data_IF_894939022794
#
_entry.id   IF_894939022794
#
_cell.length_a   1.000
_cell.length_b   1.000
_cell.length_c   1.000
_cell.angle_alpha   90.00
_cell.angle_beta   90.00
_cell.angle_gamma   90.00
#
_symmetry.space_group_name_H-M   'P 1'
#
loop_
_entity.id
_entity.type
_entity.pdbx_description
1 polymer ?
#
# COMPACT_ATOMS: atom_id res chain seq x y z
N UNK A 1 -58.16 -55.97 10.47
CA UNK A 1 -58.00 -56.17 11.48
C UNK A 1 -56.89 -57.21 11.35
N UNK A 2 -55.75 -56.83 12.17
CA UNK A 2 -54.35 -56.97 12.54
C UNK A 2 -53.60 -56.06 11.74
N UNK A 3 -52.36 -55.72 11.98
CA UNK A 3 -52.15 -55.09 13.11
C UNK A 3 -50.19 -54.72 12.93
N UNK A 4 -50.76 -52.86 13.21
CA UNK A 4 -49.63 -52.40 12.98
C UNK A 4 -47.85 -52.33 13.50
N UNK A 5 -47.37 -53.52 13.22
CA UNK A 5 -46.05 -53.91 13.31
C UNK A 5 -45.19 -54.47 11.90
N UNK A 6 -45.14 -54.05 10.89
CA UNK A 6 -44.65 -54.30 9.58
C UNK A 6 -44.12 -52.68 8.67
N UNK A 7 -44.59 -51.87 9.84
CA UNK A 7 -43.70 -50.41 8.98
C UNK A 7 -42.73 -49.42 10.06
N UNK A 8 -41.68 -50.82 11.05
CA UNK A 8 -41.21 -50.56 11.70
C UNK A 8 -39.62 -51.13 11.29
N UNK A 9 -39.53 -51.34 10.59
CA UNK A 9 -38.39 -52.13 10.00
C UNK A 9 -37.55 -50.92 7.79
N UNK A 10 -38.14 -50.25 8.23
CA UNK A 10 -37.39 -49.82 6.57
C UNK A 10 -36.74 -47.97 6.74
N UNK A 11 -36.56 -47.69 8.29
CA UNK A 11 -35.80 -46.27 8.52
C UNK A 11 -34.94 -46.51 9.94
N UNK A 12 -34.08 -47.47 9.82
CA UNK A 12 -33.13 -47.65 10.73
C UNK A 12 -31.72 -47.69 9.79
N UNK A 13 -30.97 -47.18 9.00
CA UNK A 13 -29.91 -46.58 8.49
C UNK A 13 -29.79 -45.14 7.65
N UNK A 14 -29.61 -45.02 8.25
CA UNK A 14 -28.84 -43.32 8.47
C UNK A 14 -29.26 -42.10 9.39
N UNK A 15 -28.60 -43.48 10.49
CA UNK A 15 -28.04 -42.30 11.89
C UNK A 15 -26.18 -41.88 11.64
N UNK A 16 -26.24 -40.82 11.75
CA UNK A 16 -25.38 -39.97 12.54
C UNK A 16 -23.78 -40.60 12.47
N UNK A 17 -23.09 -40.80 11.73
CA UNK A 17 -21.35 -41.02 11.71
C UNK A 17 -21.18 -39.36 11.77
N UNK A 18 -21.15 -38.90 13.28
CA UNK A 18 -20.57 -37.57 13.73
C UNK A 18 -19.38 -37.50 13.79
N UNK A 19 -18.83 -37.09 12.36
CA UNK A 19 -17.21 -36.56 12.17
C UNK A 19 -16.85 -35.59 13.15
N UNK A 20 -16.15 -36.32 14.29
CA UNK A 20 -15.31 -34.96 15.78
C UNK A 20 -14.41 -34.27 14.34
N UNK A 21 -15.08 -33.50 13.51
CA UNK A 21 -13.73 -32.45 13.51
C UNK A 21 -12.63 -32.37 14.20
N UNK A 22 -11.49 -32.71 14.45
CA UNK A 22 -10.08 -32.39 14.95
C UNK A 22 -10.47 -30.38 14.38
N UNK A 23 -10.14 -29.83 16.03
CA UNK A 23 -10.16 -28.43 15.87
C UNK A 23 -8.96 -27.91 15.19
N UNK A 24 -8.37 -28.50 14.39
CA UNK A 24 -6.94 -28.25 13.39
C UNK A 24 -7.82 -27.08 12.62
N UNK A 25 -7.71 -25.87 12.61
CA UNK A 25 -7.33 -24.89 11.98
C UNK A 25 -9.12 -24.39 10.91
N UNK A 26 -9.78 -24.22 11.90
CA UNK A 26 -10.95 -22.77 11.42
C UNK A 26 -10.43 -21.95 10.68
N UNK A 27 -9.26 -22.12 10.30
CA UNK A 27 -8.77 -20.72 9.24
C UNK A 27 -10.32 -20.37 8.35
N UNK A 28 -10.79 -19.45 8.85
CA UNK A 28 -12.65 -19.12 8.30
C UNK A 28 -12.16 -18.73 6.21
N UNK A 29 -13.21 -18.85 5.83
CA UNK A 29 -13.22 -18.69 4.28
C UNK A 29 -12.88 -17.13 4.30
N UNK A 30 -13.32 -16.13 5.54
CA UNK A 30 -13.15 -14.56 5.35
C UNK A 30 -11.91 -14.46 5.64
N UNK A 31 -10.79 -15.17 6.08
CA UNK A 31 -9.46 -14.67 6.05
C UNK A 31 -8.53 -15.49 4.67
N UNK A 32 -9.48 -16.09 3.66
CA UNK A 32 -8.89 -16.24 2.39
C UNK A 32 -9.25 -15.34 1.00
N UNK A 33 -10.30 -14.24 1.29
CA UNK A 33 -10.85 -13.55 0.58
C UNK A 33 -10.30 -11.73 0.81
N UNK A 34 -9.45 -11.62 0.82
CA UNK A 34 -9.04 -9.85 1.24
C UNK A 34 -8.98 -9.59 -0.07
N UNK A 35 -10.08 -8.84 0.01
CA UNK A 35 -10.84 -8.22 -1.73
C UNK A 35 -9.25 -7.16 -1.75
N UNK A 36 -8.90 -7.22 -2.51
CA UNK A 36 -7.72 -5.99 -3.52
C UNK A 36 -8.92 -5.14 -3.79
N UNK A 37 -8.25 -3.38 -3.25
CA UNK A 37 -8.39 -2.86 -3.62
C UNK A 37 -7.94 -2.61 -5.09
N UNK A 38 -9.74 -2.10 -5.68
CA UNK A 38 -9.23 -1.72 -7.75
C UNK A 38 -8.43 -0.51 -7.72
N UNK A 39 -8.13 -0.23 -8.91
CA UNK A 39 -7.86 0.86 -9.27
C UNK A 39 -8.86 2.04 -9.40
N UNK A 40 -10.37 1.88 -9.57
CA UNK A 40 -11.45 2.64 -9.67
C UNK A 40 -11.82 2.76 -8.49
N UNK A 41 -11.68 1.90 -7.46
CA UNK A 41 -12.16 1.93 -5.72
C UNK A 41 -11.22 3.40 -5.57
N UNK A 42 -9.84 2.88 -5.82
CA UNK A 42 -8.97 3.70 -4.78
C UNK A 42 -8.99 5.33 -5.14
N UNK A 43 -9.48 5.35 -6.88
CA UNK A 43 -9.55 6.77 -7.51
C UNK A 43 -10.98 7.55 -7.20
N UNK A 44 -12.03 6.36 -6.74
CA UNK A 44 -13.15 7.03 -6.19
C UNK A 44 -13.10 7.71 -4.33
N UNK A 45 -12.21 6.83 -3.70
CA UNK A 45 -11.66 7.25 -2.69
C UNK A 45 -11.02 8.81 -2.98
N UNK A 46 -9.67 8.82 -4.05
CA UNK A 46 -9.42 10.17 -3.87
C UNK A 46 -10.46 10.90 -4.36
N UNK A 47 -11.32 11.19 -5.20
CA UNK A 47 -12.49 12.02 -5.51
C UNK A 47 -13.11 12.46 -4.38
N UNK A 48 -13.45 11.32 -3.36
CA UNK A 48 -14.29 11.75 -2.48
C UNK A 48 -13.37 12.24 -1.43
N UNK A 49 -12.04 12.09 -0.95
CA UNK A 49 -11.11 12.61 -0.25
C UNK A 49 -10.68 14.24 -0.58
N UNK A 50 -10.74 14.29 -1.89
CA UNK A 50 -10.31 15.65 -2.69
C UNK A 50 -11.98 16.67 -2.06
N UNK A 51 -13.13 16.24 -2.90
CA UNK A 51 -14.43 16.39 -2.09
C UNK A 51 -14.17 16.81 -0.48
N UNK A 52 -13.88 16.31 0.59
CA UNK A 52 -13.81 16.52 1.58
C UNK A 52 -12.97 17.67 1.82
N UNK A 53 -12.24 17.73 1.71
CA UNK A 53 -10.78 18.86 1.24
C UNK A 53 -11.50 20.46 0.91
N UNK A 54 -12.35 20.11 -0.81
CA UNK A 54 -12.61 21.52 -1.01
C UNK A 54 -11.52 22.53 -1.02
N UNK A 55 -10.54 22.09 -1.05
CA UNK A 55 -9.53 23.13 -0.95
C UNK A 55 -9.29 24.13 0.29
N UNK A 56 -9.97 23.72 1.27
CA UNK A 56 -9.73 24.19 2.80
C UNK A 56 -8.18 24.08 3.37
N UNK A 57 -7.65 22.75 2.81
CA UNK A 57 -6.56 22.22 3.31
C UNK A 57 -5.52 22.03 2.74
N UNK A 58 -4.11 21.60 2.70
CA UNK A 58 -3.33 21.38 1.54
C UNK A 58 -3.77 19.67 1.60
N UNK A 59 -3.66 19.42 0.35
CA UNK A 59 -4.02 17.63 -0.63
C UNK A 59 -2.77 17.30 0.13
N UNK A 60 -1.59 17.58 0.65
CA UNK A 60 -0.81 16.68 1.00
C UNK A 60 -0.92 15.78 2.37
N UNK A 61 -2.15 16.21 2.69
CA UNK A 61 -2.15 15.61 4.01
C UNK A 61 -3.39 14.43 3.08
N UNK A 62 -4.03 14.28 2.35
CA UNK A 62 -4.58 13.04 1.81
C UNK A 62 -3.33 12.06 1.13
N UNK A 63 -2.37 12.86 0.67
CA UNK A 63 -1.43 11.70 0.15
C UNK A 63 -0.29 11.08 1.09
N UNK A 64 -0.33 11.98 2.22
CA UNK A 64 0.40 10.82 3.26
C UNK A 64 -0.69 10.00 4.16
N UNK A 65 -1.51 10.47 4.58
CA UNK A 65 -2.40 9.42 5.24
C UNK A 65 -2.64 8.20 4.08
N UNK A 66 -2.72 8.00 2.98
CA UNK A 66 -2.96 7.52 2.22
C UNK A 66 -1.53 6.53 1.99
N UNK A 67 -0.55 7.34 2.24
CA UNK A 67 1.08 6.37 2.41
C UNK A 67 0.93 5.98 4.02
N UNK A 68 0.60 6.16 4.68
CA UNK A 68 0.34 5.47 5.93
C UNK A 68 0.08 4.52 6.02
N UNK A 69 -1.26 4.15 5.13
CA UNK A 69 -2.40 3.24 4.98
C UNK A 69 -1.71 2.00 4.03
N UNK A 70 -1.17 2.18 3.20
CA UNK A 70 -0.21 1.51 2.15
C UNK A 70 0.58 1.03 3.29
N UNK A 71 1.50 1.54 3.91
CA UNK A 71 2.27 0.92 4.22
C UNK A 71 1.90 0.24 6.18
N UNK A 72 1.10 0.57 6.32
CA UNK A 72 0.44 -0.14 7.25
C UNK A 72 -0.57 -1.54 7.00
N UNK A 73 -0.95 -1.51 5.28
CA UNK A 73 -1.57 -2.80 4.92
C UNK A 73 -0.14 -3.56 4.46
N UNK A 74 0.76 -2.73 4.02
CA UNK A 74 1.67 -3.77 3.39
C UNK A 74 2.57 -4.45 4.67
N UNK A 75 2.59 -3.93 5.66
CA UNK A 75 3.54 -4.67 6.76
C UNK A 75 2.65 -5.71 7.21
N UNK A 76 1.22 -5.72 7.82
CA UNK A 76 0.55 -6.20 8.02
C UNK A 76 -0.01 -7.76 7.08
N UNK A 77 0.89 -7.49 5.77
CA UNK A 77 0.37 -8.49 4.88
C UNK A 77 1.65 -9.02 5.04
N UNK A 78 2.83 -8.84 4.91
CA UNK A 78 4.11 -9.41 5.15
C UNK A 78 4.00 -10.13 6.59
N UNK A 79 3.47 -9.68 7.68
CA UNK A 79 3.46 -10.24 9.34
C UNK A 79 2.77 -11.41 9.07
N UNK A 80 1.60 -10.90 8.22
CA UNK A 80 0.53 -12.31 8.41
C UNK A 80 1.28 -13.59 7.77
N UNK A 81 1.87 -13.54 6.43
CA UNK A 81 2.44 -14.37 5.27
C UNK A 81 4.22 -14.94 5.78
N UNK A 82 4.43 -14.07 6.92
CA UNK A 82 6.11 -14.45 7.61
C UNK A 82 5.25 -15.26 8.76
N UNK A 83 3.88 -14.89 9.62
CA UNK A 83 3.25 -16.11 10.62
C UNK A 83 2.95 -17.61 9.95
N UNK A 84 2.60 -16.94 9.15
CA UNK A 84 1.63 -18.09 8.32
C UNK A 84 2.89 -19.35 8.28
N UNK A 85 4.08 -18.85 7.41
CA UNK A 85 5.35 -19.71 6.89
C UNK A 85 5.56 -20.01 7.96
N UNK A 86 6.02 -19.75 9.21
CA UNK A 86 6.85 -19.82 10.53
C UNK A 86 6.09 -21.30 11.40
N UNK A 87 4.53 -20.68 11.18
CA UNK A 87 3.43 -21.97 11.81
C UNK A 87 3.75 -22.76 11.41
N UNK A 88 3.64 -22.93 10.01
CA UNK A 88 3.99 -24.10 8.93
C UNK A 88 5.34 -24.78 9.03
N UNK A 89 6.20 -23.97 9.70
CA UNK A 89 7.31 -24.57 9.94
C UNK A 89 7.50 -25.23 11.07
N UNK A 90 6.72 -25.26 11.85
CA UNK A 90 6.28 -26.04 12.97
C UNK A 90 6.64 -25.03 14.33
N UNK A 91 6.92 -24.03 14.42
CA UNK A 91 6.96 -23.20 15.85
C UNK A 91 5.78 -22.84 16.60
N UNK A 92 6.11 -22.69 17.74
CA UNK A 92 5.03 -22.33 18.61
C UNK A 92 4.49 -20.65 18.09
N UNK A 93 3.27 -20.66 18.73
CA UNK A 93 2.59 -19.56 18.08
C UNK A 93 3.30 -18.01 18.49
N UNK A 94 3.38 -18.44 20.04
CA UNK A 94 4.62 -17.22 20.23
C UNK A 94 5.36 -16.91 19.93
N UNK A 95 6.31 -17.87 19.42
CA UNK A 95 7.71 -17.66 18.97
C UNK A 95 7.52 -16.94 17.74
N UNK A 96 6.35 -17.58 16.51
CA UNK A 96 6.05 -17.53 15.38
C UNK A 96 5.23 -15.92 15.74
N UNK A 97 4.64 -15.25 16.03
CA UNK A 97 4.54 -13.85 16.41
C UNK A 97 5.36 -13.08 16.15
N UNK A 98 6.62 -14.09 17.44
CA UNK A 98 7.27 -12.42 17.83
C UNK A 98 8.76 -12.53 16.49
N UNK A 99 8.70 -13.65 15.67
CA UNK A 99 9.84 -13.53 14.35
C UNK A 99 9.20 -12.96 13.43
N UNK A 100 7.99 -13.14 13.35
CA UNK A 100 7.10 -12.49 12.01
C UNK A 100 7.33 -10.98 11.89
N UNK A 101 7.59 -10.01 13.08
CA UNK A 101 7.94 -9.19 13.49
C UNK A 101 9.18 -8.66 13.06
N UNK A 102 9.96 -9.24 13.05
CA UNK A 102 11.62 -8.98 12.62
C UNK A 102 11.71 -8.33 11.08
N UNK A 103 12.51 -7.67 11.57
CA UNK A 103 12.81 -6.96 10.15
C UNK A 103 12.94 -7.56 8.82
N UNK A 104 13.72 -8.72 9.04
CA UNK A 104 13.74 -9.19 7.41
C UNK A 104 12.43 -9.75 6.56
N UNK A 105 11.47 -9.78 7.18
CA UNK A 105 10.30 -10.31 6.63
C UNK A 105 9.43 -8.65 6.08
N UNK A 106 10.31 -7.85 6.32
CA UNK A 106 9.47 -6.90 6.08
C UNK A 106 10.18 -5.45 5.01
N UNK A 107 9.65 -5.04 4.28
CA UNK A 107 9.84 -4.09 3.51
C UNK A 107 10.63 -3.16 4.01
N UNK A 108 9.66 -2.33 4.88
CA UNK A 108 10.08 -0.91 5.86
C UNK A 108 9.93 -1.09 7.25
N UNK A 109 10.66 -0.92 7.97
CA UNK A 109 10.26 -0.85 9.70
C UNK A 109 9.34 -0.10 10.44
N UNK A 110 8.19 -0.59 10.38
CA UNK A 110 7.09 -0.03 10.77
C UNK A 110 6.65 -0.24 11.77
N UNK A 111 6.26 0.49 12.55
CA UNK A 111 6.13 0.65 14.55
C UNK A 111 4.96 -0.18 14.97
N UNK A 112 4.72 -0.85 15.09
CA UNK A 112 3.46 -1.66 15.06
C UNK A 112 2.48 -1.33 15.96
N UNK A 113 2.41 0.03 17.10
CA UNK A 113 1.74 0.89 17.72
C UNK A 113 1.02 1.51 16.94
N UNK A 114 1.84 1.63 15.94
CA UNK A 114 0.83 2.83 14.85
C UNK A 114 0.29 2.63 13.39
N UNK A 115 -0.17 0.87 13.69
CA UNK A 115 -0.65 0.28 12.36
C UNK A 115 -2.31 0.66 12.46
N UNK A 116 -2.11 1.11 11.20
CA UNK A 116 -4.26 1.55 11.13
C UNK A 116 -5.12 0.99 12.36
N UNK A 117 -4.76 0.00 11.89
CA UNK A 117 -6.01 -0.61 13.17
C UNK A 117 -5.48 -0.19 15.05
N UNK A 118 -4.40 -0.38 15.07
CA UNK A 118 -4.20 0.54 15.94
C UNK A 118 -4.41 1.77 16.23
N UNK A 119 -4.30 2.69 15.05
CA UNK A 119 -4.66 4.08 15.17
C UNK A 119 -6.13 4.23 15.53
N UNK A 120 -6.98 3.50 15.03
CA UNK A 120 -7.94 3.55 14.42
C UNK A 120 -9.11 3.56 16.32
N UNK A 121 -8.21 2.74 17.14
CA UNK A 121 -8.62 2.08 18.34
C UNK A 121 -8.89 3.70 19.00
N UNK A 122 -8.41 5.04 19.07
CA UNK A 122 -7.88 6.13 19.86
C UNK A 122 -8.49 7.15 18.89
N UNK A 123 -9.60 7.52 17.97
CA UNK A 123 -10.01 8.61 17.58
C UNK A 123 -9.61 10.01 17.77
N UNK A 124 -10.16 10.22 19.39
CA UNK A 124 -9.52 11.03 20.03
C UNK A 124 -8.30 11.78 19.72
N UNK A 125 -6.96 10.76 19.84
CA UNK A 125 -5.87 10.83 19.70
C UNK A 125 -5.16 10.77 18.44
N UNK A 126 -5.68 10.83 17.66
CA UNK A 126 -5.35 10.17 16.08
C UNK A 126 -4.19 11.37 15.26
N UNK A 127 -4.68 12.72 15.66
CA UNK A 127 -3.32 13.77 15.21
C UNK A 127 -1.97 13.18 15.69
N UNK A 128 -1.96 13.31 17.60
CA UNK A 128 -1.04 13.09 17.83
C UNK A 128 -0.40 12.22 17.33
N UNK A 129 -0.79 10.86 17.38
CA UNK A 129 -0.36 9.40 17.25
C UNK A 129 0.48 9.35 15.83
N UNK A 130 -0.93 10.31 14.73
CA UNK A 130 -0.12 10.34 13.21
C UNK A 130 1.10 10.71 12.80
N UNK A 131 1.08 11.55 13.97
CA UNK A 131 2.10 13.12 13.68
C UNK A 131 3.63 11.82 14.57
N UNK A 132 3.41 11.37 16.03
CA UNK A 132 4.18 10.48 15.93
C UNK A 132 4.92 9.60 15.44
N UNK A 133 3.85 8.49 14.58
CA UNK A 133 3.54 7.54 13.75
C UNK A 133 4.73 7.99 12.66
N UNK A 134 4.43 9.21 11.98
CA UNK A 134 5.64 9.94 10.58
C UNK A 134 6.57 9.87 11.08
N UNK A 135 7.17 10.40 12.71
CA UNK A 135 8.41 10.79 13.24
C UNK A 135 9.04 9.51 13.07
N UNK A 136 8.55 8.56 13.66
CA UNK A 136 9.19 7.18 13.84
C UNK A 136 9.20 6.37 12.29
N UNK A 137 8.50 6.48 11.73
CA UNK A 137 8.69 6.02 10.57
C UNK A 137 9.76 6.58 9.40
N UNK A 138 9.74 8.05 9.38
CA UNK A 138 11.06 8.60 9.32
C UNK A 138 12.42 8.53 9.71
N UNK A 139 12.42 8.11 11.44
CA UNK A 139 13.69 7.69 12.23
C UNK A 139 14.16 6.54 11.50
N UNK A 140 13.75 5.19 11.75
CA UNK A 140 13.55 3.93 11.33
C UNK A 140 14.10 4.14 9.44
N UNK A 141 13.79 4.65 8.59
CA UNK A 141 13.67 4.43 7.40
C UNK A 141 13.77 5.39 7.24
N UNK A 142 15.69 5.53 6.74
CA UNK A 142 16.59 7.26 5.77
C UNK A 142 16.29 7.60 4.79
N UNK A 143 15.54 6.98 3.73
CA UNK A 143 14.97 7.24 2.73
C UNK A 143 13.67 7.81 2.69
N UNK A 144 13.26 8.03 3.70
CA UNK A 144 11.50 8.72 4.00
C UNK A 144 11.86 9.49 5.02
N UNK A 145 13.39 10.13 5.38
CA UNK A 145 13.31 11.03 5.88
C UNK A 145 13.51 12.49 5.51
N UNK A 146 12.76 13.58 5.91
CA UNK A 146 12.29 14.60 5.17
C UNK A 146 11.64 14.32 4.21
N UNK A 147 10.90 13.44 4.08
CA UNK A 147 9.36 13.24 2.87
C UNK A 147 8.08 13.36 3.42
N UNK A 148 8.11 12.23 4.81
CA UNK A 148 6.67 11.92 5.32
C UNK A 148 6.94 12.85 6.75
N UNK A 149 7.73 13.18 7.51
CA UNK A 149 7.73 13.85 8.64
C UNK A 149 8.09 15.58 8.81
N UNK A 150 7.95 16.21 7.28
CA UNK A 150 7.32 17.27 6.68
C UNK A 150 5.78 17.89 7.12
N UNK A 151 5.24 16.99 7.62
CA UNK A 151 3.43 17.39 7.73
C UNK A 151 3.74 16.86 9.23
N UNK A 152 2.96 17.92 9.79
CA UNK A 152 2.38 17.19 11.22
C UNK A 152 0.86 17.54 11.54
N UNK A 153 0.07 16.56 11.26
CA UNK A 153 -1.54 16.44 12.11
C UNK A 153 -1.82 16.92 13.40
N UNK A 154 -0.82 16.81 14.67
CA UNK A 154 -1.46 17.91 15.51
C UNK A 154 -1.59 19.46 14.79
N UNK A 155 -0.40 20.26 14.31
CA UNK A 155 -0.51 21.10 13.69
C UNK A 155 -1.92 21.60 13.39
N UNK A 156 -1.94 20.60 11.82
CA UNK A 156 -3.20 20.59 11.33
C UNK A 156 -4.38 20.56 11.79
N UNK A 157 -4.59 19.89 12.96
CA UNK A 157 -6.31 19.88 14.08
C UNK A 157 -6.19 20.98 14.72
N UNK A 158 -5.34 21.45 14.63
CA UNK A 158 -5.20 23.50 15.68
C UNK A 158 -6.31 23.93 15.49
N UNK A 159 -6.91 23.73 14.13
CA UNK A 159 -8.52 24.25 13.58
C UNK A 159 -9.36 23.36 13.50
N UNK A 160 -10.26 23.37 14.75
CA UNK A 160 -11.00 22.54 15.05
C UNK A 160 -11.77 21.71 14.12
N UNK A 161 -12.24 22.23 12.61
CA UNK A 161 -12.99 21.59 11.38
C UNK A 161 -11.93 20.88 10.98
N UNK A 162 -10.64 20.79 10.87
CA UNK A 162 -9.72 20.10 10.30
C UNK A 162 -9.37 18.78 10.71
N UNK A 163 -10.18 18.55 12.30
CA UNK A 163 -10.11 17.63 13.21
C UNK A 163 -10.97 16.39 12.41
N UNK A 164 -12.57 16.96 12.29
CA UNK A 164 -12.94 16.25 11.44
C UNK A 164 -13.21 16.00 10.42
N UNK A 165 -12.41 16.60 9.49
CA UNK A 165 -11.78 16.35 8.15
C UNK A 165 -10.81 15.36 8.13
N UNK A 166 -9.97 15.39 9.14
CA UNK A 166 -8.97 13.90 9.33
C UNK A 166 -9.78 12.84 9.65
N UNK A 167 -10.78 12.49 10.62
CA UNK A 167 -11.31 11.59 10.41
C UNK A 167 -11.98 11.04 9.67
N UNK A 168 -13.18 11.99 9.29
CA UNK A 168 -13.62 11.38 7.60
C UNK A 168 -12.69 10.98 7.16
N UNK A 169 -11.68 11.54 6.22
CA UNK A 169 -10.50 11.28 5.38
C UNK A 169 -9.83 9.52 5.97
N UNK A 170 -9.69 9.79 7.58
CA UNK A 170 -8.86 8.36 7.82
C UNK A 170 -10.23 7.33 8.03
N UNK A 171 -10.99 7.49 8.23
CA UNK A 171 -12.14 6.47 8.29
C UNK A 171 -12.38 6.21 6.54
N UNK A 172 -12.84 7.11 5.39
CA UNK A 172 -13.00 6.53 4.06
C UNK A 172 -11.30 5.81 4.02
N UNK A 173 -10.31 5.78 4.05
CA UNK A 173 -9.18 5.12 3.87
C UNK A 173 -9.46 3.80 4.84
N UNK A 174 -9.83 3.60 5.62
CA UNK A 174 -10.17 2.44 6.45
C UNK A 174 -10.63 1.31 5.80
N UNK A 175 -11.95 1.81 4.85
CA UNK A 175 -12.47 1.32 3.70
C UNK A 175 -11.83 0.56 2.73
N UNK A 176 -10.99 0.34 2.26
CA UNK A 176 -9.33 0.09 1.41
C UNK A 176 -8.28 -1.06 2.09
N UNK A 177 -8.50 -1.97 1.00
CA UNK A 177 -7.15 -2.54 1.47
C UNK A 177 -6.23 -2.18 0.10
N UNK A 178 -5.31 -1.66 0.71
CA UNK A 178 -3.74 -1.61 0.10
C UNK A 178 -2.63 -2.65 0.09
N UNK A 179 -2.58 -3.50 1.03
CA UNK A 179 -1.79 -4.53 1.31
C UNK A 179 -0.71 -5.09 0.06
N UNK A 180 -1.94 -5.47 -1.33
CA UNK A 180 -1.31 -6.28 -2.37
C UNK A 180 -1.32 -5.09 -3.33
N UNK A 181 -2.12 -3.74 -3.31
CA UNK A 181 -2.32 -3.10 -4.48
C UNK A 181 -1.06 -2.58 -5.01
N UNK A 182 -1.10 -2.75 -6.75
CA UNK A 182 0.46 -2.28 -7.43
C UNK A 182 0.94 -0.96 -6.93
N UNK A 183 2.38 -0.82 -7.40
CA UNK A 183 2.63 0.27 -7.14
C UNK A 183 2.44 1.11 -8.21
N UNK A 184 1.89 1.05 -9.47
CA UNK A 184 1.19 1.43 -10.70
C UNK A 184 0.24 2.03 -10.01
N UNK A 185 -1.09 1.21 -9.44
CA UNK A 185 -2.36 1.72 -8.85
C UNK A 185 -2.04 2.79 -8.12
N UNK A 186 -1.13 2.80 -7.24
CA UNK A 186 -0.96 3.77 -5.94
C UNK A 186 -0.68 4.77 -7.18
N UNK A 187 0.41 4.92 -8.01
CA UNK A 187 1.14 6.07 -8.65
C UNK A 187 -0.22 6.88 -9.23
N UNK A 188 -1.08 6.00 -10.04
CA UNK A 188 -2.50 6.76 -10.72
C UNK A 188 -2.80 7.68 -9.53
N UNK A 189 -3.16 6.88 -8.43
CA UNK A 189 -4.31 7.40 -7.24
C UNK A 189 -3.32 8.86 -6.84
N UNK A 190 -1.91 8.81 -6.73
CA UNK A 190 -1.38 10.06 -6.18
C UNK A 190 -1.31 11.00 -7.31
N UNK A 191 -0.90 10.39 -8.65
CA UNK A 191 -0.85 11.40 -9.90
C UNK A 191 -2.76 12.37 -9.94
N UNK A 192 -3.37 11.67 -9.79
CA UNK A 192 -4.83 12.23 -10.29
C UNK A 192 -5.04 13.09 -9.02
N UNK A 193 -4.58 12.77 -7.67
CA UNK A 193 -4.71 13.61 -6.36
C UNK A 193 -4.19 15.16 -6.98
N UNK A 194 -2.36 14.51 -7.75
CA UNK A 194 -1.71 16.14 -7.95
C UNK A 194 -2.29 16.87 -8.59
N UNK A 195 -2.91 16.05 -9.95
CA UNK A 195 -3.47 16.49 -10.91
C UNK A 195 -4.83 17.84 -10.52
N UNK A 196 -5.59 16.73 -9.94
CA UNK A 196 -6.80 17.38 -9.52
C UNK A 196 -6.10 18.61 -8.68
N UNK A 197 -5.53 18.93 -7.98
CA UNK A 197 -4.87 20.35 -7.15
C UNK A 197 -3.66 21.30 -8.00
N UNK A 198 -3.25 20.33 -8.90
CA UNK A 198 -2.34 21.56 -9.75
C UNK A 198 -2.88 22.42 -10.20
N UNK A 199 -2.05 23.67 -10.35
CA UNK A 199 -2.76 24.95 -11.15
C UNK A 199 -3.11 24.65 -12.47
N UNK A 200 -4.33 25.85 -13.26
CA UNK A 200 -4.35 25.62 -14.48
C UNK A 200 -3.62 25.11 -15.15
N UNK A 201 -2.55 26.10 -15.25
CA UNK A 201 -1.42 26.16 -16.21
C UNK A 201 -0.44 24.68 -16.58
N UNK A 202 -0.35 24.00 -14.84
CA UNK A 202 0.26 23.17 -15.13
C UNK A 202 -0.44 21.55 -15.23
N UNK A 203 -1.93 22.09 -15.54
CA UNK A 203 -2.49 21.19 -16.59
C UNK A 203 -2.91 21.06 -17.97
N UNK A 204 -1.95 22.02 -18.98
CA UNK A 204 -1.92 22.52 -20.13
C UNK A 204 -0.82 21.67 -20.65
N UNK A 205 -0.18 20.54 -19.85
CA UNK A 205 0.47 19.05 -20.64
C UNK A 205 2.38 19.48 -20.34
N UNK A 206 2.94 20.55 -20.10
CA UNK A 206 4.74 20.76 -19.15
C UNK A 206 4.57 19.72 -18.41
N UNK A 207 3.93 19.39 -17.48
CA UNK A 207 4.07 18.88 -16.09
C UNK A 207 3.67 17.00 -16.01
N UNK A 208 2.58 16.66 -16.94
CA UNK A 208 1.88 15.03 -16.76
C UNK A 208 1.56 15.14 -18.13
N UNK A 209 2.09 13.45 -18.42
CA UNK A 209 2.13 12.53 -19.32
C UNK A 209 0.87 11.50 -19.31
N UNK A 210 -0.48 11.11 -19.96
CA UNK A 210 -1.06 10.67 -19.66
C UNK A 210 -0.87 8.97 -20.05
N UNK A 211 -1.30 8.21 -18.85
CA UNK A 211 -1.08 6.65 -18.72
C UNK A 211 -0.84 6.23 -19.80
N UNK A 212 -2.03 6.38 -20.85
CA UNK A 212 -1.72 5.64 -22.15
C UNK A 212 -1.02 5.58 -23.30
N UNK A 213 -0.27 7.14 -23.12
CA UNK A 213 0.77 7.07 -24.03
C UNK A 213 1.84 6.80 -22.73
N UNK A 214 1.89 6.59 -21.77
CA UNK A 214 2.97 5.99 -20.94
C UNK A 214 3.42 4.15 -21.48
N UNK A 215 2.46 3.54 -21.30
CA UNK A 215 1.94 2.57 -21.26
C UNK A 215 2.49 2.05 -23.24
N UNK A 216 1.63 2.89 -23.65
CA UNK A 216 2.36 2.40 -25.35
C UNK A 216 3.86 2.54 -25.57
N UNK A 217 4.36 3.90 -24.60
CA UNK A 217 5.88 3.93 -25.08
C UNK A 217 6.70 2.69 -24.47
N UNK A 218 6.39 2.48 -23.10
CA UNK A 218 6.32 1.20 -22.45
C UNK A 218 6.56 0.14 -23.14
N UNK A 219 5.44 -0.30 -23.69
CA UNK A 219 5.29 -1.33 -24.59
C UNK A 219 5.91 -1.48 -26.32
N UNK A 220 6.69 -0.43 -26.80
CA UNK A 220 6.96 0.46 -27.72
C UNK A 220 8.84 -0.16 -27.08
N UNK A 221 8.98 -0.08 -26.50
CA UNK A 221 10.52 0.41 -25.93
C UNK A 221 10.64 -1.34 -25.33
N UNK A 222 9.69 -1.72 -24.73
CA UNK A 222 10.05 -3.46 -24.57
C UNK A 222 11.00 -3.81 -23.30
N UNK A 223 10.90 -2.85 -22.31
CA UNK A 223 12.51 -2.98 -21.35
C UNK A 223 12.48 -4.59 -21.01
N UNK A 224 13.93 -5.02 -20.83
CA UNK A 224 14.35 -6.68 -20.77
C UNK A 224 15.24 -6.38 -19.32
N UNK A 225 14.96 -7.77 -18.55
CA UNK A 225 16.03 -7.92 -17.59
C UNK A 225 17.59 -7.14 -18.19
N UNK A 226 17.75 -6.52 -16.24
CA UNK A 226 19.24 -5.96 -16.64
C UNK A 226 19.40 -4.72 -18.08
N UNK A 227 18.23 -4.36 -18.30
CA UNK A 227 18.54 -3.06 -18.98
C UNK A 227 18.53 -2.24 -18.39
N UNK A 228 19.31 -1.21 -18.36
CA UNK A 228 18.99 0.38 -17.88
C UNK A 228 17.86 1.24 -18.40
N UNK A 229 17.07 1.65 -17.55
CA UNK A 229 15.95 2.43 -17.60
C UNK A 229 16.18 3.82 -17.91
N UNK A 230 16.49 4.78 -18.58
CA UNK A 230 16.71 6.60 -18.32
C UNK A 230 15.37 7.27 -18.79
N UNK A 231 15.06 8.03 -17.74
CA UNK A 231 14.11 9.18 -18.32
C UNK A 231 14.89 10.71 -17.90
N UNK A 232 15.18 11.29 -19.09
CA UNK A 232 15.96 12.86 -18.58
C UNK A 232 14.55 13.81 -17.82
N UNK A 233 13.46 13.95 -17.91
CA UNK A 233 12.24 14.52 -17.97
C UNK A 233 11.60 13.36 -16.80
N UNK A 234 11.88 12.63 -15.98
CA UNK A 234 11.12 11.70 -15.14
C UNK A 234 10.02 12.08 -13.91
N UNK A 235 9.94 13.46 -13.94
CA UNK A 235 9.11 14.41 -12.96
C UNK A 235 9.13 13.53 -11.71
N UNK A 236 7.44 12.84 -11.78
CA UNK A 236 6.94 11.70 -10.83
C UNK A 236 7.24 10.67 -11.08
N UNK A 237 8.26 10.10 -11.83
CA UNK A 237 9.18 8.86 -12.38
C UNK A 237 7.72 7.75 -12.99
N UNK A 238 6.99 8.12 -13.67
CA UNK A 238 5.77 7.37 -14.14
C UNK A 238 6.46 6.18 -15.03
N UNK A 239 7.56 6.81 -16.31
CA UNK A 239 7.65 6.05 -16.86
C UNK A 239 8.60 4.78 -16.63
N UNK A 240 9.64 4.88 -15.24
CA UNK A 240 9.95 4.32 -14.72
C UNK A 240 9.18 3.44 -13.92
N UNK A 241 8.53 3.52 -12.86
CA UNK A 241 7.43 2.47 -12.34
C UNK A 241 7.12 1.87 -13.20
N UNK A 242 6.41 2.29 -14.50
CA UNK A 242 6.12 1.49 -15.25
C UNK A 242 6.27 0.53 -16.55
N UNK A 243 7.63 0.92 -16.53
CA UNK A 243 8.62 -0.11 -16.77
C UNK A 243 8.68 -0.86 -15.84
N UNK A 244 9.30 -0.76 -14.69
CA UNK A 244 9.06 -1.69 -13.52
C UNK A 244 8.03 -2.72 -13.51
N UNK A 245 7.01 -2.26 -14.01
CA UNK A 245 5.52 -2.92 -13.34
C UNK A 245 5.44 -3.96 -14.63
N UNK A 246 6.30 -3.61 -15.99
CA UNK A 246 6.12 -4.19 -17.05
C UNK A 246 6.90 -5.33 -17.08
N UNK A 247 7.76 -5.18 -16.64
CA UNK A 247 9.24 -6.47 -16.79
C UNK A 247 8.58 -7.40 -15.52
N UNK A 248 8.11 -6.67 -14.60
CA UNK A 248 7.67 -7.20 -13.14
C UNK A 248 6.35 -8.48 -13.83
N UNK A 249 5.61 -8.26 -14.73
CA UNK A 249 4.63 -8.88 -15.27
C UNK A 249 4.67 -9.72 -15.99
N UNK A 250 5.87 -9.45 -17.10
CA UNK A 250 6.54 -10.39 -18.22
C UNK A 250 7.16 -11.19 -17.74
N UNK A 251 8.55 -11.14 -16.92
CA UNK A 251 9.43 -11.72 -16.56
C UNK A 251 9.43 -12.07 -14.95
N UNK A 252 9.38 -11.79 -14.51
CA UNK A 252 9.08 -12.11 -12.67
C UNK A 252 9.55 -10.68 -11.57
N UNK A 253 9.08 -10.74 -10.36
CA UNK A 253 9.79 -9.91 -9.42
C UNK A 253 11.28 -9.90 -9.25
N UNK A 254 11.78 -11.23 -9.67
CA UNK A 254 12.98 -10.76 -9.24
C UNK A 254 14.03 -10.59 -10.44
N UNK A 255 13.54 -10.51 -11.61
CA UNK A 255 13.95 -10.31 -12.71
C UNK A 255 13.62 -8.41 -13.03
N UNK A 256 12.72 -7.84 -12.52
CA UNK A 256 12.23 -6.45 -12.29
C UNK A 256 13.24 -6.20 -11.29
N UNK A 257 13.74 -6.47 -10.32
CA UNK A 257 14.72 -5.64 -9.33
C UNK A 257 16.20 -5.60 -9.90
N UNK A 258 16.44 -6.18 -10.96
CA UNK A 258 17.88 -6.27 -11.51
C UNK A 258 17.74 -4.76 -12.18
N UNK A 259 16.47 -4.38 -13.05
CA UNK A 259 16.51 -2.51 -13.15
C UNK A 259 16.70 -2.04 -12.70
N UNK A 260 16.09 -2.26 -11.18
CA UNK A 260 15.95 -0.95 -10.14
C UNK A 260 17.98 -0.88 -9.72
N UNK A 261 18.44 -1.87 -9.79
CA UNK A 261 19.81 -1.94 -9.39
C UNK A 261 20.89 -0.78 -10.44
N UNK A 262 20.61 -1.25 -11.44
CA UNK A 262 21.16 -1.31 -12.86
C UNK A 262 21.36 0.47 -12.41
N UNK A 263 19.77 1.25 -11.88
CA UNK A 263 19.47 2.37 -12.02
C UNK A 263 20.19 2.84 -10.97
N UNK A 264 20.78 2.41 -9.63
CA UNK A 264 21.32 2.85 -9.25
C UNK A 264 23.03 2.53 -8.91
N UNK A 265 23.39 1.66 -9.78
CA UNK A 265 25.12 1.86 -10.11
C UNK A 265 25.23 3.33 -10.88
N UNK A 266 24.13 3.46 -11.83
CA UNK A 266 24.06 4.42 -12.69
C UNK A 266 24.44 5.62 -11.65
N UNK A 267 23.55 6.13 -10.85
CA UNK A 267 23.94 7.05 -9.77
C UNK A 267 25.23 7.36 -9.27
N UNK A 268 25.72 5.83 -8.80
CA UNK A 268 27.16 6.35 -8.15
C UNK A 268 28.25 6.65 -9.06
N UNK A 269 28.00 5.91 -10.16
CA UNK A 269 29.31 6.31 -11.13
C UNK A 269 29.08 7.50 -11.93
N UNK A 270 28.89 8.84 -11.23
CA UNK A 270 29.34 10.13 -11.89
C UNK A 270 28.95 10.98 -12.93
N UNK A 271 27.62 10.97 -12.71
CA UNK A 271 27.09 12.06 -13.48
C UNK A 271 26.94 12.88 -12.90
N UNK A 272 27.78 14.57 -12.37
CA UNK A 272 27.18 15.59 -11.72
C UNK A 272 25.51 16.22 -11.29
N UNK A 273 25.05 14.99 -10.44
CA UNK A 273 23.77 15.41 -10.17
C UNK A 273 23.13 16.54 -9.59
N UNK A 274 24.52 17.28 -8.86
CA UNK A 274 24.12 18.85 -7.99
C UNK A 274 23.97 19.88 -9.10
N UNK A 275 24.03 19.83 -10.43
CA UNK A 275 23.76 21.22 -11.54
C UNK A 275 22.40 20.26 -12.08
N UNK A 276 21.97 19.78 -12.19
CA UNK A 276 20.84 19.22 -12.42
C UNK A 276 19.63 19.24 -11.77
N UNK A 277 19.89 19.00 -10.24
CA UNK A 277 18.93 19.45 -9.24
C UNK A 277 18.88 21.27 -8.71
N UNK A 278 19.72 21.69 -9.13
CA UNK A 278 19.56 22.65 -8.99
C UNK A 278 18.40 23.53 -10.07
N UNK A 279 18.79 23.29 -11.23
CA UNK A 279 17.89 23.61 -12.38
C UNK A 279 16.64 23.63 -12.30
N UNK A 280 16.43 21.68 -11.58
CA UNK A 280 14.93 21.43 -12.04
C UNK A 280 14.30 21.10 -10.55
N UNK A 281 14.69 21.69 -9.55
CA UNK A 281 13.88 21.18 -8.20
C UNK A 281 13.33 20.32 -7.67
N UNK A 282 13.74 18.86 -8.47
CA UNK A 282 13.02 17.66 -8.07
C UNK A 282 13.61 16.38 -7.42
N UNK A 283 13.03 16.21 -6.10
CA UNK A 283 14.01 14.93 -5.70
C UNK A 283 13.29 13.98 -5.66
N UNK A 284 14.08 12.99 -6.68
CA UNK A 284 13.77 11.58 -6.82
C UNK A 284 14.17 10.65 -5.79
N UNK A 285 13.24 10.00 -4.73
CA UNK A 285 13.50 8.72 -3.59
C UNK A 285 13.30 7.61 -4.25
N UNK A 286 13.84 6.71 -4.00
CA UNK A 286 13.87 5.38 -4.32
C UNK A 286 11.92 4.83 -5.06
N UNK A 287 12.02 4.10 -6.05
CA UNK A 287 11.05 3.40 -6.39
C UNK A 287 10.60 2.27 -5.13
#
# INVERSE_FOLDING_TARGET
>A
MRSTWDQQQSNTFQKNKIYRMNSFVVMTLADYIEIETTRDELIRACKQAADLIRTRVDYKYILVLLFLKRLSDEWKREYNEALKTLLEKGLSKEEAENLAKDRSFHRFEYPERYTWEELRKNINGLPVRLSEALKLLAEKNPELQGVVDRLDFLEFTRHRDNFDILVQLFELFSGLNLGRASDSILGDAYEWLIGYFAPQKAKEGEVFTPSEVVDLIVRIVDPKPMDSVYDPAAGYARMLIRAYDYVKQKYGEEEARELDRLAEETKKNGVPWDKLKAELGLRVTRL
#
